data_IF_010726799064
#
_entry.id   IF_010726799064
#
_cell.length_a   1.000
_cell.length_b   1.000
_cell.length_c   1.000
_cell.angle_alpha   90.00
_cell.angle_beta   90.00
_cell.angle_gamma   90.00
#
_symmetry.space_group_name_H-M   'P 1'
#
loop_
_entity.id
_entity.type
_entity.pdbx_description
1 polymer ?
#
# COMPACT_ATOMS: atom_id res chain seq x y z
N UNK A 1 29.15 -10.15 4.89
CA UNK A 1 28.17 -10.53 5.43
C UNK A 1 27.14 -9.22 5.46
N UNK A 2 28.07 -7.96 6.53
CA UNK A 2 26.88 -7.47 6.36
C UNK A 2 26.31 -6.29 5.79
N UNK A 3 26.55 -6.06 4.79
CA UNK A 3 26.69 -5.13 3.76
C UNK A 3 24.74 -5.64 3.29
N UNK A 4 25.18 -6.68 3.08
CA UNK A 4 23.12 -7.63 2.59
C UNK A 4 22.29 -7.30 3.85
N UNK A 5 23.11 -7.43 4.72
CA UNK A 5 21.88 -7.49 6.19
C UNK A 5 21.67 -6.12 6.45
N UNK A 6 22.04 -5.22 6.28
CA UNK A 6 22.44 -3.95 6.19
C UNK A 6 21.01 -3.22 5.39
N UNK A 7 21.38 -3.86 3.71
CA UNK A 7 20.14 -3.54 2.89
C UNK A 7 19.43 -4.25 2.64
N UNK A 8 19.03 -5.52 3.40
CA UNK A 8 17.51 -6.17 4.09
C UNK A 8 16.73 -5.43 5.28
N UNK A 9 17.59 -4.77 5.78
CA UNK A 9 17.09 -4.09 7.20
C UNK A 9 15.88 -3.19 6.60
N UNK A 10 16.12 -2.21 5.25
CA UNK A 10 15.35 -1.39 5.18
C UNK A 10 14.29 -2.02 4.11
N UNK A 11 14.13 -3.50 3.77
CA UNK A 11 12.64 -4.16 2.89
C UNK A 11 11.51 -4.26 3.94
N UNK A 12 10.77 -3.69 3.58
CA UNK A 12 8.99 -3.66 4.23
C UNK A 12 8.18 -4.95 2.81
N UNK A 13 8.49 -6.17 3.67
CA UNK A 13 7.26 -7.12 2.85
C UNK A 13 5.87 -6.53 3.02
N UNK A 14 5.59 -6.74 1.80
CA UNK A 14 3.94 -6.24 1.65
C UNK A 14 3.23 -7.18 1.10
N UNK A 15 2.20 -7.55 2.13
CA UNK A 15 1.62 -9.07 1.68
C UNK A 15 -0.22 -8.34 2.03
N UNK A 16 -1.00 -7.65 1.52
CA UNK A 16 -2.07 -7.05 1.87
C UNK A 16 -3.07 -8.41 1.95
N UNK A 17 -3.80 -8.70 3.17
CA UNK A 17 -4.72 -9.72 3.31
C UNK A 17 -5.91 -9.35 3.54
N UNK A 18 -6.94 -9.12 2.70
CA UNK A 18 -8.30 -8.19 2.82
C UNK A 18 -8.80 -9.10 3.98
N UNK A 19 -9.10 -10.22 4.11
CA UNK A 19 -9.82 -10.90 4.89
C UNK A 19 -9.31 -10.30 6.75
N UNK A 20 -7.89 -9.91 6.81
CA UNK A 20 -7.59 -9.44 8.12
C UNK A 20 -7.79 -7.56 8.07
N UNK A 21 -7.92 -7.46 6.68
CA UNK A 21 -7.62 -5.81 6.55
C UNK A 21 -9.38 -5.15 6.77
N UNK A 22 -10.40 -6.03 6.64
CA UNK A 22 -11.50 -5.79 7.50
C UNK A 22 -11.59 -5.25 8.86
N UNK A 23 -10.98 -6.22 9.81
CA UNK A 23 -11.16 -5.64 11.00
C UNK A 23 -10.96 -4.73 11.61
N UNK A 24 -11.53 -4.21 12.34
CA UNK A 24 -11.51 -2.87 12.97
C UNK A 24 -10.03 -2.75 13.63
N UNK A 25 -9.12 -1.73 14.23
CA UNK A 25 -7.88 -1.58 14.59
C UNK A 25 -7.31 -1.02 15.80
N UNK A 26 -7.31 -1.02 16.59
CA UNK A 26 -6.62 -0.55 17.67
C UNK A 26 -5.92 0.95 17.57
N UNK A 27 -6.51 2.22 17.76
CA UNK A 27 -6.11 3.59 17.58
C UNK A 27 -4.41 4.12 17.50
N UNK A 28 -3.91 3.45 18.13
CA UNK A 28 -2.54 3.31 18.75
C UNK A 28 -0.80 2.56 17.86
N UNK A 29 -1.73 1.69 16.92
CA UNK A 29 -1.20 0.99 16.28
C UNK A 29 -1.23 1.39 15.03
N UNK A 30 0.30 2.71 15.13
CA UNK A 30 0.37 3.71 13.85
C UNK A 30 1.24 3.30 12.85
N UNK A 31 1.82 2.13 12.97
CA UNK A 31 3.12 1.31 12.25
C UNK A 31 2.31 0.44 11.31
N UNK A 32 2.33 0.72 9.83
CA UNK A 32 1.74 -0.53 8.88
C UNK A 32 2.07 -1.67 8.99
N UNK A 33 1.61 -2.92 9.17
CA UNK A 33 1.98 -4.09 9.33
C UNK A 33 1.90 -5.10 7.39
N UNK A 34 3.06 -5.70 7.87
CA UNK A 34 2.88 -6.13 6.13
C UNK A 34 2.02 -6.72 5.70
N UNK A 35 1.20 -7.45 6.30
CA UNK A 35 -0.08 -8.19 6.21
C UNK A 35 -1.21 -7.08 5.89
N UNK A 36 -0.74 -5.60 6.32
CA UNK A 36 -2.12 -4.64 6.20
C UNK A 36 -3.43 -4.29 7.10
N UNK A 37 -3.47 -5.36 8.14
CA UNK A 37 -4.34 -5.94 9.36
C UNK A 37 -5.09 -4.44 9.89
N UNK A 38 -4.09 -3.59 10.52
CA UNK A 38 -4.40 -2.57 10.77
C UNK A 38 -4.42 -1.38 10.19
N UNK A 39 -4.86 -1.36 8.65
CA UNK A 39 -4.84 -0.25 7.77
C UNK A 39 -6.06 0.80 8.43
N UNK A 40 -6.83 0.52 9.14
CA UNK A 40 -7.90 1.93 10.08
C UNK A 40 -6.96 3.00 10.82
N UNK A 41 -6.20 2.21 11.37
CA UNK A 41 -5.38 3.17 12.32
C UNK A 41 -3.74 3.96 11.59
N UNK A 42 -3.65 3.30 11.10
CA UNK A 42 -2.44 4.16 10.03
C UNK A 42 -3.18 5.03 9.04
N UNK A 43 -4.52 4.67 8.39
CA UNK A 43 -5.42 5.66 8.07
C UNK A 43 -5.40 6.73 8.74
N UNK A 44 -5.85 6.78 9.82
CA UNK A 44 -6.33 7.69 10.66
C UNK A 44 -5.18 8.67 11.20
N UNK A 45 -3.99 8.10 11.29
CA UNK A 45 -2.52 8.66 11.40
C UNK A 45 -2.11 9.31 10.43
N UNK A 46 -1.89 8.90 9.04
CA UNK A 46 -1.84 9.41 8.11
C UNK A 46 -2.23 10.69 7.85
N UNK A 47 -4.34 10.91 7.82
CA UNK A 47 -4.52 11.82 7.57
C UNK A 47 -4.48 13.04 8.55
N UNK A 48 -4.03 12.68 9.98
CA UNK A 48 -3.62 13.70 11.22
C UNK A 48 -2.47 14.38 11.24
N UNK A 49 -1.46 13.43 10.71
CA UNK A 49 -0.03 14.01 10.23
C UNK A 49 0.57 14.16 9.17
N UNK A 50 -0.60 14.17 8.01
CA UNK A 50 -0.09 15.02 6.37
C UNK A 50 -0.78 14.80 5.87
N UNK A 51 -1.68 15.95 5.76
CA UNK A 51 -2.50 16.19 4.28
C UNK A 51 -2.27 16.07 2.97
N UNK A 52 -1.27 16.45 2.59
CA UNK A 52 -0.43 16.27 2.03
C UNK A 52 -0.33 14.56 0.89
N UNK A 53 0.31 14.07 1.76
CA UNK A 53 0.05 12.52 1.39
C UNK A 53 -1.40 11.69 1.65
N UNK A 54 -1.94 12.56 2.85
CA UNK A 54 -3.40 12.02 2.71
C UNK A 54 -4.36 12.11 1.31
N UNK A 55 -4.15 13.86 0.80
CA UNK A 55 -4.54 13.89 -0.05
C UNK A 55 -4.25 12.83 -1.96
N UNK A 56 -2.92 12.96 -1.62
CA UNK A 56 -2.41 12.04 -2.87
C UNK A 56 -2.97 10.64 -2.79
N UNK A 57 -3.43 10.05 -1.10
CA UNK A 57 -3.95 8.67 -1.54
C UNK A 57 -5.31 8.83 -1.66
N UNK A 58 -5.94 9.74 -1.57
CA UNK A 58 -7.49 9.92 -1.82
C UNK A 58 -7.73 9.93 -3.38
N UNK A 59 -6.79 10.64 -3.94
CA UNK A 59 -6.30 10.93 -4.74
C UNK A 59 -6.61 9.29 -6.23
N UNK A 60 -5.66 8.76 -5.74
CA UNK A 60 -4.94 7.25 -5.70
C UNK A 60 -6.19 6.42 -5.59
N UNK A 61 -6.61 6.44 -4.89
CA UNK A 61 -8.19 5.28 -4.77
C UNK A 61 -9.36 5.93 -5.66
N UNK A 62 -9.79 6.92 -5.78
CA UNK A 62 -10.24 7.87 -6.74
C UNK A 62 -9.82 7.11 -8.02
N UNK A 63 -8.92 6.95 -8.24
CA UNK A 63 -8.54 6.53 -9.82
C UNK A 63 -8.49 5.00 -9.79
N UNK A 64 -8.59 4.27 -9.21
CA UNK A 64 -8.62 2.59 -8.65
C UNK A 64 -9.29 1.61 -8.52
N UNK A 65 -10.67 2.59 -7.16
CA UNK A 65 -11.12 2.53 -7.08
C UNK A 65 -13.11 2.33 -7.78
N UNK A 66 -13.88 1.38 -7.79
CA UNK A 66 -15.18 1.57 -8.60
C UNK A 66 -16.20 1.96 -8.03
N UNK A 67 -16.92 3.79 -8.66
CA UNK A 67 -17.63 4.13 -7.63
C UNK A 67 -17.17 5.76 -6.97
N UNK A 68 -18.16 6.58 -6.46
CA UNK A 68 -17.12 7.74 -6.41
C UNK A 68 -16.61 7.70 -4.67
N UNK A 69 -15.13 8.42 -4.78
CA UNK A 69 -14.36 8.35 -3.33
C UNK A 69 -13.96 10.07 -3.70
N UNK A 70 -15.04 10.63 -2.35
CA UNK A 70 -14.97 11.83 -2.02
C UNK A 70 -13.33 12.08 -0.86
N UNK A 71 -13.16 11.00 -0.31
CA UNK A 71 -12.35 10.76 1.06
C UNK A 71 -12.38 9.56 1.70
N UNK A 72 -11.21 9.83 2.60
CA UNK A 72 -10.75 8.54 3.34
C UNK A 72 -11.11 8.50 4.62
N UNK A 73 -12.03 8.79 5.38
CA UNK A 73 -12.12 8.81 7.10
C UNK A 73 -11.97 8.14 7.69
N UNK A 74 -11.85 8.22 8.87
CA UNK A 74 -12.27 6.88 10.08
C UNK A 74 -13.06 7.67 11.81
N UNK A 75 -13.62 6.11 11.49
CA UNK A 75 -14.61 6.72 12.56
C UNK A 75 -14.32 6.13 14.26
N UNK A 76 -14.68 6.39 15.14
CA UNK A 76 -13.98 5.39 16.69
C UNK A 76 -15.14 5.01 16.88
N UNK A 77 -14.96 3.75 17.80
CA UNK A 77 -16.21 2.79 18.08
C UNK A 77 -16.51 2.56 19.48
N UNK A 78 -17.23 2.35 20.23
CA UNK A 78 -17.38 3.07 21.54
C UNK A 78 -16.07 1.76 22.38
N UNK A 79 -15.97 0.05 21.69
CA UNK A 79 -14.73 -0.27 22.36
C UNK A 79 -13.79 0.34 21.78
N UNK A 80 -13.50 1.45 21.35
CA UNK A 80 -12.44 2.40 21.06
C UNK A 80 -11.43 1.62 20.40
N UNK A 81 -11.95 0.51 19.36
CA UNK A 81 -11.56 0.74 17.90
C UNK A 81 -11.43 1.58 16.85
N UNK A 82 -10.72 1.57 15.85
CA UNK A 82 -11.17 2.79 14.66
C UNK A 82 -11.73 1.50 13.91
N UNK A 83 -12.50 2.38 12.70
CA UNK A 83 -12.54 1.90 11.66
C UNK A 83 -12.69 2.86 10.66
N UNK A 84 -11.95 2.26 9.22
CA UNK A 84 -12.23 3.48 8.15
C UNK A 84 -13.17 3.14 7.08
N UNK A 85 -13.59 3.95 6.70
CA UNK A 85 -15.05 4.86 5.52
C UNK A 85 -14.20 5.36 4.27
N UNK A 86 -14.55 5.04 3.00
CA UNK A 86 -14.81 5.97 1.99
C UNK A 86 -15.67 7.14 1.80
N UNK A 87 -15.75 8.09 1.87
CA UNK A 87 -16.82 8.94 1.46
C UNK A 87 -17.17 8.80 0.34
N UNK A 88 -18.20 8.83 -0.04
CA UNK A 88 -19.21 8.95 -1.52
C UNK A 88 -19.96 10.48 -1.61
N UNK A 89 -19.43 11.43 -1.06
CA UNK A 89 -20.45 12.55 -1.35
C UNK A 89 -22.15 12.32 -0.88
N UNK A 90 -22.63 12.59 -2.02
CA UNK A 90 -23.88 12.66 -1.53
C UNK A 90 -24.74 11.06 -1.25
N UNK A 91 -23.61 10.29 -1.20
CA UNK A 91 -24.25 8.41 -0.55
C UNK A 91 -23.63 8.52 0.62
N UNK A 92 -22.99 9.46 1.29
CA UNK A 92 -22.88 9.56 2.34
C UNK A 92 -21.33 8.53 2.62
N UNK A 93 -21.25 7.69 3.68
CA UNK A 93 -19.79 6.96 3.76
C UNK A 93 -19.90 5.18 4.28
N UNK A 94 -19.29 4.70 3.38
CA UNK A 94 -19.54 3.77 2.84
C UNK A 94 -17.90 2.76 4.09
N UNK A 95 -18.37 1.85 4.94
CA UNK A 95 -17.27 1.28 4.96
C UNK A 95 -16.59 0.37 4.14
N UNK A 96 -14.87 0.01 4.92
CA UNK A 96 -13.82 -0.01 3.86
C UNK A 96 -14.30 -1.50 3.91
N UNK A 97 -15.01 -2.47 4.94
CA UNK A 97 -15.27 -3.54 4.92
C UNK A 97 -15.99 -4.26 3.83
N UNK A 98 -16.42 -3.44 3.36
CA UNK A 98 -17.35 -3.87 2.26
C UNK A 98 -16.67 -3.98 0.73
N UNK A 99 -15.62 -3.00 1.25
CA UNK A 99 -15.23 -3.08 -0.40
C UNK A 99 -14.57 -4.58 -0.96
N UNK A 100 -14.21 -4.76 -2.17
CA UNK A 100 -14.17 -6.03 -2.73
C UNK A 100 -12.51 -5.99 -2.38
N UNK A 101 -12.00 -7.34 -2.82
CA UNK A 101 -10.53 -8.09 -2.26
C UNK A 101 -9.82 -6.84 -3.19
N UNK A 102 -9.63 -7.13 -4.24
CA UNK A 102 -8.97 -6.08 -5.47
C UNK A 102 -9.07 -4.97 -4.69
N UNK A 103 -9.92 -3.97 -4.20
CA UNK A 103 -10.08 -2.50 -3.99
C UNK A 103 -9.07 -2.51 -2.68
N UNK A 104 -9.88 -3.46 -1.44
CA UNK A 104 -8.82 -3.45 -0.27
C UNK A 104 -7.20 -3.58 -0.77
N UNK A 105 -6.81 -4.39 -1.61
CA UNK A 105 -5.70 -4.52 -1.97
C UNK A 105 -4.69 -3.56 -2.67
N UNK A 106 -5.50 -2.95 -3.78
CA UNK A 106 -5.34 -1.46 -4.08
C UNK A 106 -4.88 -0.42 -2.86
N UNK A 107 -5.99 -0.45 -2.18
CA UNK A 107 -5.69 0.50 -1.19
C UNK A 107 -5.04 0.23 -0.13
N UNK A 108 -4.18 -0.45 0.10
CA UNK A 108 -3.15 -0.86 1.21
C UNK A 108 -2.30 -0.78 0.23
N UNK A 109 -2.09 -1.08 -0.98
CA UNK A 109 -0.46 -0.99 -1.42
C UNK A 109 -0.85 0.22 -2.40
N UNK A 110 -1.57 1.21 -2.26
CA UNK A 110 -1.19 2.89 -2.62
C UNK A 110 -0.91 3.36 -1.27
N UNK A 111 -1.10 3.07 -0.45
CA UNK A 111 -1.35 2.98 0.84
C UNK A 111 0.31 3.03 1.43
N UNK A 112 0.88 2.06 0.97
CA UNK A 112 2.52 1.51 1.72
C UNK A 112 3.18 2.26 0.44
N UNK A 113 2.53 2.48 -1.02
CA UNK A 113 3.51 3.67 -2.01
C UNK A 113 3.89 4.65 -1.51
N UNK A 114 2.76 5.40 -0.64
CA UNK A 114 2.46 7.25 -0.72
C UNK A 114 3.01 6.93 0.60
N UNK A 115 3.40 6.15 1.65
CA UNK A 115 4.06 6.42 2.80
C UNK A 115 5.71 5.80 2.71
N UNK A 116 6.19 6.92 3.57
CA UNK A 116 7.70 6.62 4.23
C UNK A 116 7.79 5.64 5.17
N UNK A 117 9.13 5.50 5.62
CA UNK A 117 9.55 4.28 6.76
C UNK A 117 8.78 4.40 7.63
N UNK A 118 9.03 6.12 8.01
CA UNK A 118 8.02 6.23 9.59
C UNK A 118 6.77 6.10 9.94
N UNK A 119 6.10 5.24 8.74
CA UNK A 119 4.70 4.66 8.66
C UNK A 119 4.71 3.56 8.96
N UNK A 120 5.53 2.82 8.05
CA UNK A 120 5.53 1.21 8.15
C UNK A 120 6.37 0.24 9.26
N UNK A 121 6.21 -0.59 9.40
CA UNK A 121 6.64 -1.37 10.52
C UNK A 121 7.56 -1.88 9.67
N UNK A 122 8.57 -1.11 9.70
CA UNK A 122 10.34 -1.25 9.06
C UNK A 122 11.18 -0.78 10.25
N UNK A 123 12.16 -1.16 10.25
CA UNK A 123 13.41 -0.62 11.28
C UNK A 123 14.15 0.32 10.32
N UNK A 124 14.29 1.65 10.64
CA UNK A 124 14.76 2.39 9.42
C UNK A 124 16.16 1.70 10.22
N UNK A 125 17.45 1.33 9.25
CA UNK A 125 18.95 1.26 9.64
C UNK A 125 19.36 2.45 10.02
N UNK A 126 19.26 2.36 11.57
CA UNK A 126 19.70 3.55 12.28
C UNK A 126 21.36 4.07 12.08
N UNK A 127 22.06 3.15 11.70
CA UNK A 127 23.42 2.87 11.77
C UNK A 127 24.30 3.26 10.32
N UNK A 128 23.25 3.61 9.30
CA UNK A 128 23.48 4.03 8.01
C UNK A 128 22.52 5.44 8.23
N UNK A 129 23.65 6.40 6.90
CA UNK A 129 23.27 7.79 6.91
C UNK A 129 22.12 8.04 6.17
N UNK A 130 21.05 9.02 6.47
CA UNK A 130 19.62 8.97 6.12
C UNK A 130 19.80 9.07 4.55
N UNK A 131 20.67 9.29 3.94
CA UNK A 131 20.70 9.71 2.67
C UNK A 131 21.06 8.86 1.59
N UNK A 132 21.07 7.75 2.31
CA UNK A 132 21.05 6.31 1.70
C UNK A 132 20.35 4.86 1.76
N UNK A 133 19.22 5.48 3.03
CA UNK A 133 18.20 4.51 3.21
C UNK A 133 16.98 5.23 2.47
N UNK A 134 17.05 4.14 1.10
CA UNK A 134 15.71 4.36 0.30
C UNK A 134 15.03 3.02 0.70
N UNK A 135 13.93 3.38 1.06
CA UNK A 135 12.94 1.98 1.90
C UNK A 135 12.36 1.35 0.17
N UNK A 136 12.83 -0.08 0.52
CA UNK A 136 12.05 -1.21 -0.30
C UNK A 136 11.04 -1.83 -0.04
N UNK A 137 10.13 -1.92 -0.93
CA UNK A 137 9.12 -2.44 -0.54
C UNK A 137 9.00 -3.64 -1.26
N UNK A 138 8.92 -5.21 -1.01
CA UNK A 138 8.52 -6.40 -1.76
C UNK A 138 7.25 -6.75 -1.35
N UNK A 139 6.96 -6.96 -2.56
CA UNK A 139 5.76 -7.14 -3.04
C UNK A 139 4.92 -8.18 -4.26
N UNK A 140 4.83 -9.25 -3.16
CA UNK A 140 4.38 -10.56 -3.73
C UNK A 140 3.04 -10.39 -4.40
N UNK A 141 2.76 -10.57 -5.58
CA UNK A 141 1.56 -11.23 -6.16
C UNK A 141 0.95 -9.49 -6.09
N UNK A 142 1.95 -8.43 -6.67
CA UNK A 142 1.46 -6.87 -6.62
C UNK A 142 0.14 -7.07 -7.42
N UNK A 143 -0.07 -7.24 -8.62
CA UNK A 143 -1.68 -7.53 -9.23
C UNK A 143 -2.75 -8.29 -9.14
N UNK A 144 -2.00 -9.47 -7.65
CA UNK A 144 -2.94 -10.24 -7.38
C UNK A 144 -4.31 -9.50 -7.02
N UNK A 145 -5.56 -10.38 -7.45
CA UNK A 145 -6.88 -9.82 -7.32
C UNK A 145 -7.54 -8.54 -7.96
N UNK A 146 -6.22 -8.07 -8.39
CA UNK A 146 -6.58 -6.33 -9.15
C UNK A 146 -7.24 -6.75 -10.56
N UNK A 147 -8.11 -5.66 -10.74
CA UNK A 147 -8.30 -5.27 -12.24
C UNK A 147 -7.09 -4.92 -13.10
N UNK A 148 -7.66 -4.99 -14.01
CA UNK A 148 -6.29 -4.29 -15.05
C UNK A 148 -6.07 -2.54 -15.15
N UNK A 149 -7.29 -2.28 -14.59
CA UNK A 149 -7.43 -0.59 -14.56
C UNK A 149 -6.90 -0.65 -13.28
N UNK A 150 -7.02 -1.52 -12.07
CA UNK A 150 -6.51 -0.69 -10.85
C UNK A 150 -4.54 -1.31 -10.70
N UNK A 151 -4.46 -2.38 -11.11
CA UNK A 151 -2.85 -2.64 -12.05
C UNK A 151 -1.98 -1.60 -12.06
N UNK A 152 -2.57 -1.51 -13.45
CA UNK A 152 -2.09 -0.05 -13.97
C UNK A 152 -1.58 1.32 -13.34
N UNK A 153 -3.06 1.61 -12.67
CA UNK A 153 -3.35 3.13 -11.64
C UNK A 153 -1.98 2.61 -10.91
N UNK A 154 -2.16 1.14 -10.09
CA UNK A 154 -1.17 1.49 -9.01
C UNK A 154 0.31 1.01 -9.15
N UNK A 155 0.80 0.98 -10.72
CA UNK A 155 2.03 0.77 -11.06
C UNK A 155 2.44 2.38 -11.67
N UNK A 156 1.64 2.70 -11.98
CA UNK A 156 1.55 4.63 -12.26
C UNK A 156 1.73 5.10 -11.00
N UNK A 157 1.44 4.96 -9.61
CA UNK A 157 1.76 5.51 -8.34
C UNK A 157 3.15 4.64 -7.99
N UNK A 158 3.07 3.62 -8.00
CA UNK A 158 4.56 3.53 -8.03
C UNK A 158 5.77 3.56 -8.58
N UNK A 159 5.72 3.69 -10.16
CA UNK A 159 6.64 4.95 -10.73
C UNK A 159 7.12 5.96 -10.43
N UNK A 160 5.67 6.75 -9.71
CA UNK A 160 6.08 8.10 -9.21
C UNK A 160 6.54 8.13 -8.33
N UNK A 161 6.28 7.27 -7.35
CA UNK A 161 7.20 7.59 -6.17
C UNK A 161 8.51 6.80 -5.97
N UNK A 162 9.17 6.12 -7.09
CA UNK A 162 10.45 5.18 -7.48
C UNK A 162 11.04 6.40 -8.33
N UNK A 163 10.45 7.48 -9.19
CA UNK A 163 10.78 7.95 -9.73
C UNK A 163 11.85 9.68 -8.98
N UNK A 164 10.68 9.77 -7.94
CA UNK A 164 10.85 10.64 -6.51
C UNK A 164 12.09 10.40 -6.07
N UNK A 165 12.77 8.75 -5.74
CA UNK A 165 14.08 8.30 -5.07
C UNK A 165 13.12 8.37 -3.84
N UNK A 166 12.04 7.81 -3.65
CA UNK A 166 11.29 7.71 -1.98
C UNK A 166 10.88 6.25 -1.65
N UNK A 167 10.95 5.54 -2.23
CA UNK A 167 11.13 4.10 -2.51
C UNK A 167 11.89 3.53 -3.43
N UNK A 168 12.17 2.35 -3.33
CA UNK A 168 12.54 0.63 -4.42
C UNK A 168 11.17 0.05 -4.40
N UNK A 169 10.94 -0.36 -5.44
CA UNK A 169 9.80 -1.50 -5.44
C UNK A 169 10.49 -2.90 -5.82
N UNK A 170 10.10 -3.80 -5.86
CA UNK A 170 10.64 -5.11 -6.22
C UNK A 170 9.36 -6.11 -5.84
N UNK A 171 8.94 -6.69 -7.15
CA UNK A 171 7.67 -7.61 -6.93
C UNK A 171 7.25 -8.58 -7.95
N UNK A 172 6.72 -9.22 -7.42
CA UNK A 172 6.09 -10.79 -8.64
C UNK A 172 4.77 -10.25 -9.47
N UNK A 173 4.28 -10.60 -10.63
CA UNK A 173 3.38 -9.91 -11.35
C UNK A 173 2.77 -11.33 -11.93
N UNK A 174 1.34 -11.63 -11.67
CA UNK A 174 1.09 -12.94 -12.32
C UNK A 174 0.30 -12.17 -14.02
N UNK A 175 0.36 -11.69 -14.40
CA UNK A 175 -0.27 -10.79 -15.83
C UNK A 175 0.97 -9.47 -16.12
N UNK A 176 2.44 -9.40 -16.69
CA UNK A 176 3.11 -8.19 -17.20
C UNK A 176 2.38 -7.61 -18.14
N UNK A 177 1.14 -8.11 -19.15
CA UNK A 177 0.51 -7.25 -20.43
C UNK A 177 -0.50 -6.50 -19.42
N UNK A 178 -0.97 -6.71 -18.82
CA UNK A 178 -2.38 -6.09 -18.02
C UNK A 178 -1.37 -4.84 -17.14
N UNK A 179 -0.44 -5.96 -16.40
CA UNK A 179 0.28 -4.63 -15.14
C UNK A 179 1.73 -3.52 -15.97
N UNK A 180 2.01 -3.77 -16.86
CA UNK A 180 3.17 -3.03 -16.92
C UNK A 180 3.46 -2.23 -17.87
N UNK A 181 2.50 -2.18 -19.01
CA UNK A 181 2.49 -1.56 -20.08
C UNK A 181 3.42 -0.67 -20.87
N UNK A 182 3.78 0.19 -20.73
CA UNK A 182 5.00 1.56 -20.91
C UNK A 182 5.37 2.16 -19.53
N UNK A 183 4.90 1.33 -18.66
CA UNK A 183 5.92 1.59 -17.14
C UNK A 183 7.37 1.97 -17.41
N UNK A 184 8.36 2.39 -16.66
CA UNK A 184 9.49 2.61 -16.59
C UNK A 184 10.39 1.35 -15.48
N UNK A 185 9.47 0.06 -15.67
CA UNK A 185 10.30 -0.79 -14.95
C UNK A 185 11.51 -2.15 -15.54
N UNK A 186 11.82 -3.07 -14.91
CA UNK A 186 12.24 -3.75 -15.28
C UNK A 186 11.76 -5.41 -15.03
N UNK A 187 11.41 -5.94 -16.40
CA UNK A 187 10.35 -7.37 -16.11
C UNK A 187 11.70 -8.41 -16.10
N UNK A 188 11.79 -9.63 -15.07
CA UNK A 188 12.26 -10.82 -15.26
C UNK A 188 11.60 -12.05 -15.20
N UNK A 189 11.06 -12.64 -16.58
CA UNK A 189 10.06 -13.62 -16.46
C UNK A 189 10.93 -15.20 -15.58
N UNK A 190 10.50 -15.11 -14.98
CA UNK A 190 11.49 -16.56 -14.31
C UNK A 190 10.64 -18.04 -14.65
N UNK A 191 10.49 -17.87 -15.71
CA UNK A 191 9.48 -19.14 -16.49
C UNK A 191 8.31 -19.86 -15.79
N UNK A 192 7.97 -20.85 -16.40
CA UNK A 192 7.09 -21.80 -15.72
C UNK A 192 7.80 -22.97 -15.27
N UNK A 193 8.36 -23.06 -14.30
CA UNK A 193 9.05 -24.90 -14.01
C UNK A 193 7.50 -26.13 -14.25
N UNK A 194 7.79 -26.61 -15.36
CA UNK A 194 6.76 -27.26 -14.89
C UNK A 194 7.18 -28.51 -14.31
N UNK A 195 6.34 -28.16 -13.38
CA UNK A 195 6.28 -30.01 -12.24
C UNK A 195 6.00 -30.89 -12.93
N UNK A 196 6.81 -32.09 -13.76
CA UNK A 196 6.25 -33.23 -13.93
C UNK A 196 5.65 -34.02 -13.14
#
# INVERSE_FOLDING_TARGET
AEQVVIALRSVFPCDPRPERMRASAVPRDGRLRGCCENLAAVLRRTSRECGTRHAALVAAVRAGCAGPVEGLVTEGRADGVVRALVQQGEFGAMPVERLGDGELRYLALALVLLTGPGVLAVDPAADVLPARQVLTVLADGFDRCLDRRQARELLGVAARMCARGHIRLVGTVGDVTGAVGDAPVTVVNLGRERVL
#
